data_IF_689908111237
#
_entry.id   IF_689908111237
#
_cell.length_a   1.000
_cell.length_b   1.000
_cell.length_c   1.000
_cell.angle_alpha   90.00
_cell.angle_beta   90.00
_cell.angle_gamma   90.00
#
_symmetry.space_group_name_H-M   'P 1'
#
loop_
_entity.id
_entity.type
_entity.pdbx_description
1 polymer ?
#
# COMPACT_ATOMS: atom_id res chain seq x y z
N UNK A 1 18.87 30.11 -14.93
CA UNK A 1 21.15 30.67 -14.94
C UNK A 1 20.85 29.01 -13.59
N UNK A 2 22.28 28.32 -14.11
CA UNK A 2 22.61 27.27 -13.05
C UNK A 2 23.49 27.61 -11.80
N UNK A 3 22.93 27.16 -11.20
CA UNK A 3 23.45 27.74 -9.98
C UNK A 3 24.49 27.30 -9.73
N UNK A 4 25.14 28.03 -9.09
CA UNK A 4 26.65 28.21 -8.73
C UNK A 4 27.30 26.63 -7.98
N UNK A 5 27.74 26.07 -7.57
CA UNK A 5 28.52 24.53 -7.14
C UNK A 5 28.51 25.20 -6.06
N UNK A 6 28.18 24.65 -4.79
CA UNK A 6 28.31 24.88 -3.62
C UNK A 6 29.68 24.79 -2.73
N UNK A 7 30.81 24.21 -3.08
CA UNK A 7 31.78 24.15 -3.13
C UNK A 7 32.73 25.81 -3.40
N UNK A 8 32.14 25.78 -4.71
CA UNK A 8 32.54 27.50 -5.21
C UNK A 8 32.07 28.32 -4.34
N UNK A 9 30.46 28.80 -4.18
CA UNK A 9 30.50 29.46 -2.92
C UNK A 9 30.57 29.36 -1.69
N UNK A 10 31.12 28.28 -1.42
CA UNK A 10 31.84 28.25 0.29
C UNK A 10 33.50 28.78 0.39
N UNK A 11 34.25 28.74 -0.99
CA UNK A 11 35.52 29.44 -1.05
C UNK A 11 35.64 30.84 -1.32
N UNK A 12 34.40 31.58 -1.18
CA UNK A 12 34.35 33.14 -1.32
C UNK A 12 34.22 33.12 0.07
N UNK A 13 33.91 32.68 1.35
CA UNK A 13 33.53 32.94 1.97
C UNK A 13 34.06 32.14 3.61
N UNK A 14 35.38 32.40 3.33
CA UNK A 14 36.56 32.02 4.27
C UNK A 14 37.08 32.63 5.15
N UNK A 15 37.72 32.54 6.00
CA UNK A 15 38.37 33.51 6.87
C UNK A 15 39.49 34.17 6.48
N UNK A 16 39.02 35.51 6.15
CA UNK A 16 39.82 36.56 5.66
C UNK A 16 39.65 37.26 4.36
N UNK A 17 38.59 35.92 3.85
CA UNK A 17 38.42 36.94 2.31
C UNK A 17 37.16 37.49 2.35
N UNK A 18 36.89 38.54 1.59
CA UNK A 18 36.03 39.45 1.51
C UNK A 18 35.63 39.19 -0.15
N UNK A 19 33.93 38.59 -0.10
CA UNK A 19 33.27 38.57 -1.49
C UNK A 19 32.96 39.72 -2.10
N UNK A 20 33.19 39.45 -3.64
CA UNK A 20 32.56 40.70 -4.28
C UNK A 20 30.96 40.60 -4.41
N UNK A 21 30.65 42.25 -4.79
CA UNK A 21 29.19 42.08 -4.84
C UNK A 21 28.35 40.70 -5.80
N UNK A 22 29.52 40.53 -6.93
CA UNK A 22 28.76 39.45 -7.45
C UNK A 22 29.07 37.93 -7.03
N UNK A 23 29.89 37.78 -6.08
CA UNK A 23 29.92 36.90 -5.66
C UNK A 23 28.80 36.52 -4.40
N UNK A 24 28.47 37.66 -3.86
CA UNK A 24 27.46 37.93 -2.59
C UNK A 24 25.58 37.84 -3.22
N UNK A 25 26.05 37.92 -4.69
CA UNK A 25 24.53 37.96 -5.79
C UNK A 25 24.29 36.77 -6.36
N UNK A 26 25.39 35.61 -6.46
CA UNK A 26 25.33 34.56 -7.07
C UNK A 26 25.04 33.42 -5.64
N UNK A 27 25.73 33.99 -4.52
CA UNK A 27 24.82 33.31 -3.17
C UNK A 27 23.54 33.10 -2.96
N UNK A 28 22.75 34.47 -2.83
CA UNK A 28 21.53 34.45 -2.95
C UNK A 28 20.96 33.83 -3.75
N UNK A 29 21.10 34.02 -5.28
CA UNK A 29 19.98 33.27 -6.17
C UNK A 29 20.44 31.96 -6.55
N UNK A 30 21.58 31.30 -5.52
CA UNK A 30 21.69 29.83 -5.21
C UNK A 30 20.46 28.99 -4.25
N UNK A 31 19.78 30.01 -3.94
CA UNK A 31 18.31 29.31 -2.97
C UNK A 31 17.34 30.05 -3.77
N UNK A 32 16.15 29.20 -3.57
CA UNK A 32 14.64 29.56 -3.67
C UNK A 32 14.51 30.48 -2.32
N UNK A 33 13.85 31.81 -2.98
CA UNK A 33 13.12 32.74 -2.11
C UNK A 33 11.93 32.42 -1.55
N UNK A 34 11.54 32.36 -0.48
CA UNK A 34 10.12 32.14 0.19
C UNK A 34 8.86 32.26 -0.61
N UNK A 35 8.80 33.09 -1.63
CA UNK A 35 8.12 34.03 -2.75
C UNK A 35 7.96 33.15 -3.94
N UNK A 36 9.21 32.65 -4.01
CA UNK A 36 9.43 32.07 -5.42
C UNK A 36 8.25 30.22 -5.11
N UNK A 37 7.97 29.95 -6.45
CA UNK A 37 7.61 29.30 -7.16
C UNK A 37 8.42 28.04 -7.55
N UNK A 38 8.12 26.46 -6.88
CA UNK A 38 9.48 25.95 -6.81
C UNK A 38 8.89 25.27 -8.18
N UNK A 39 9.47 25.23 -9.45
CA UNK A 39 8.74 24.46 -10.92
C UNK A 39 9.14 22.88 -10.24
N UNK A 40 8.21 21.81 -10.84
CA UNK A 40 8.32 20.74 -10.60
C UNK A 40 9.21 20.16 -11.64
N UNK A 41 9.98 20.37 -12.35
CA UNK A 41 10.72 19.90 -13.14
C UNK A 41 12.01 20.60 -11.87
N UNK A 42 12.11 20.50 -11.29
CA UNK A 42 13.44 20.98 -10.39
C UNK A 42 13.16 19.88 -9.49
N UNK A 43 12.06 18.99 -9.08
CA UNK A 43 12.50 18.40 -7.95
C UNK A 43 12.55 17.11 -8.84
N UNK A 44 13.61 16.00 -8.49
CA UNK A 44 14.23 14.89 -8.96
C UNK A 44 12.95 13.75 -8.15
N UNK A 45 12.70 12.46 -8.98
CA UNK A 45 12.38 11.56 -8.88
C UNK A 45 10.17 11.54 -8.90
N UNK A 46 9.95 12.81 -9.41
CA UNK A 46 8.41 13.42 -9.39
C UNK A 46 7.86 12.65 -10.01
N UNK A 47 8.56 12.15 -11.47
CA UNK A 47 7.73 11.38 -12.54
C UNK A 47 7.32 10.17 -12.04
N UNK A 48 8.70 9.16 -11.01
CA UNK A 48 8.46 7.48 -10.58
C UNK A 48 7.54 7.82 -9.43
N UNK A 49 7.53 8.81 -8.42
CA UNK A 49 6.74 9.09 -7.70
C UNK A 49 4.82 9.29 -8.22
N UNK A 50 5.28 9.89 -9.57
CA UNK A 50 3.30 9.84 -10.10
C UNK A 50 3.25 8.52 -10.44
N UNK A 51 3.97 7.71 -11.06
CA UNK A 51 4.03 6.63 -12.04
C UNK A 51 3.79 5.44 -11.01
N UNK A 52 3.45 5.65 -9.30
CA UNK A 52 3.61 4.74 -8.46
C UNK A 52 1.74 4.85 -8.03
N UNK A 53 1.04 5.97 -8.73
CA UNK A 53 0.04 6.18 -7.95
C UNK A 53 -0.67 5.42 -9.60
N UNK A 54 -2.07 5.02 -8.91
CA UNK A 54 -3.18 5.02 -9.47
C UNK A 54 -3.54 6.55 -10.19
N UNK A 55 -4.30 6.37 -11.26
CA UNK A 55 -4.69 7.81 -11.84
C UNK A 55 -6.12 7.74 -11.05
N UNK A 56 -6.51 8.97 -11.06
CA UNK A 56 -7.94 9.72 -10.59
C UNK A 56 -8.91 8.83 -10.99
N UNK A 57 -8.74 9.25 -12.20
CA UNK A 57 -10.09 8.60 -12.98
C UNK A 57 -9.71 7.00 -13.33
N UNK A 58 -9.10 6.34 -13.75
CA UNK A 58 -8.70 4.97 -13.41
C UNK A 58 -9.15 4.38 -11.87
N UNK A 59 -9.41 5.61 -10.96
CA UNK A 59 -9.55 4.79 -9.24
C UNK A 59 -11.23 5.05 -9.35
N UNK A 60 -11.91 6.63 -9.88
CA UNK A 60 -12.67 6.78 -9.77
C UNK A 60 -13.63 5.88 -10.53
N UNK A 61 -13.69 5.13 -11.87
CA UNK A 61 -13.89 4.31 -12.39
C UNK A 61 -14.04 3.17 -11.99
N UNK A 62 -13.28 2.72 -11.21
CA UNK A 62 -13.13 1.31 -10.45
C UNK A 62 -14.38 1.16 -9.36
N UNK A 63 -14.45 2.51 -8.39
CA UNK A 63 -15.44 2.55 -7.73
C UNK A 63 -16.66 2.30 -7.89
N UNK A 64 -16.98 2.73 -9.39
CA UNK A 64 -18.54 2.93 -9.73
C UNK A 64 -18.37 1.60 -10.34
N UNK A 65 -17.58 0.76 -10.84
CA UNK A 65 -17.61 -0.44 -11.65
C UNK A 65 -17.67 -1.59 -10.92
N UNK A 66 -19.71 -2.06 -11.09
CA UNK A 66 -19.91 -3.13 -10.46
C UNK A 66 -19.07 -4.25 -10.52
N UNK A 67 -18.70 -4.61 -11.92
CA UNK A 67 -17.78 -5.96 -12.16
C UNK A 67 -16.40 -6.32 -11.99
N UNK A 68 -15.48 -5.03 -11.00
CA UNK A 68 -14.10 -4.98 -11.08
C UNK A 68 -13.60 -6.29 -10.63
N UNK A 69 -14.41 -6.58 -9.80
CA UNK A 69 -13.81 -8.04 -9.18
C UNK A 69 -14.74 -9.19 -9.25
N UNK A 70 -15.44 -9.15 -10.62
CA UNK A 70 -16.01 -10.21 -11.20
C UNK A 70 -15.31 -11.63 -10.90
N UNK A 71 -14.46 -11.64 -11.54
CA UNK A 71 -13.26 -12.97 -11.69
C UNK A 71 -12.89 -13.12 -9.90
N UNK A 72 -12.80 -12.76 -9.08
CA UNK A 72 -12.37 -12.94 -7.57
C UNK A 72 -13.86 -13.43 -6.77
N UNK A 73 -14.91 -13.07 -7.53
CA UNK A 73 -16.66 -13.43 -6.86
C UNK A 73 -16.61 -14.82 -7.53
N UNK A 74 -16.41 -15.24 -8.47
CA UNK A 74 -16.51 -16.34 -9.10
C UNK A 74 -15.61 -17.42 -8.63
N UNK A 75 -14.54 -17.09 -8.03
CA UNK A 75 -13.90 -17.85 -7.14
C UNK A 75 -14.28 -18.43 -6.00
N UNK A 76 -15.33 -17.90 -5.42
CA UNK A 76 -15.82 -17.67 -4.23
C UNK A 76 -17.03 -18.97 -4.23
N UNK A 77 -17.07 -18.93 -5.03
CA UNK A 77 -17.87 -20.52 -5.49
C UNK A 77 -17.66 -21.94 -5.42
N UNK A 78 -16.67 -22.05 -5.64
CA UNK A 78 -15.36 -23.21 -5.59
C UNK A 78 -14.83 -23.00 -3.88
N UNK A 79 -14.99 -23.57 -3.17
CA UNK A 79 -14.23 -24.35 -2.04
C UNK A 79 -12.83 -25.38 -2.43
N UNK A 80 -11.59 -24.64 -2.20
CA UNK A 80 -10.59 -25.66 -2.65
C UNK A 80 -10.35 -26.61 -1.99
N UNK A 81 -9.75 -27.66 -1.85
CA UNK A 81 -9.23 -28.98 -1.32
C UNK A 81 -8.63 -28.50 0.03
N UNK A 82 -9.03 -29.20 1.22
CA UNK A 82 -8.48 -28.89 2.48
C UNK A 82 -9.14 -27.33 2.94
N UNK A 83 -9.94 -26.86 2.45
CA UNK A 83 -11.10 -25.50 2.92
C UNK A 83 -12.26 -25.55 3.26
N UNK A 84 -13.25 -24.76 3.84
CA UNK A 84 -14.13 -25.23 4.44
C UNK A 84 -14.88 -23.72 3.66
N UNK A 85 -16.43 -24.02 3.53
CA UNK A 85 -17.38 -23.11 4.15
C UNK A 85 -17.58 -23.04 5.63
N UNK A 86 -17.32 -21.32 6.23
CA UNK A 86 -17.25 -21.75 7.67
C UNK A 86 -18.58 -20.33 7.97
N UNK A 87 -19.56 -20.84 8.80
CA UNK A 87 -20.40 -19.88 9.14
C UNK A 87 -20.28 -19.27 10.74
N UNK A 88 -20.33 -18.12 11.11
CA UNK A 88 -20.39 -17.42 12.43
C UNK A 88 -21.41 -17.67 13.31
N UNK A 89 -20.81 -18.07 14.47
CA UNK A 89 -21.37 -18.67 15.62
C UNK A 89 -21.87 -17.27 16.20
N UNK A 90 -23.05 -17.03 16.88
CA UNK A 90 -23.09 -15.70 17.61
C UNK A 90 -22.34 -15.38 18.43
N UNK A 91 -21.65 -14.33 18.49
CA UNK A 91 -20.48 -13.34 18.91
C UNK A 91 -19.13 -13.63 18.92
N UNK A 92 -18.72 -14.41 17.77
CA UNK A 92 -17.64 -14.79 16.81
C UNK A 92 -17.75 -13.89 15.64
N UNK A 93 -16.69 -12.65 15.79
CA UNK A 93 -16.61 -11.70 14.80
C UNK A 93 -15.48 -11.65 13.65
N UNK A 94 -14.49 -12.48 13.93
CA UNK A 94 -13.36 -12.80 13.50
C UNK A 94 -13.36 -13.15 11.93
N UNK A 95 -13.98 -12.16 10.94
CA UNK A 95 -13.86 -12.63 9.63
C UNK A 95 -12.73 -13.43 8.97
N UNK A 96 -12.07 -13.10 9.37
CA UNK A 96 -10.47 -13.69 8.70
C UNK A 96 -9.75 -14.97 9.32
N UNK A 97 -10.38 -15.88 10.25
CA UNK A 97 -10.23 -17.03 11.03
C UNK A 97 -11.46 -17.97 12.03
N UNK A 98 -11.22 -18.93 11.87
CA UNK A 98 -12.05 -19.66 12.36
C UNK A 98 -11.91 -19.82 14.01
N UNK A 99 -13.11 -19.56 14.86
CA UNK A 99 -13.32 -19.77 16.12
C UNK A 99 -14.26 -20.93 16.43
N UNK A 100 -13.95 -21.67 17.87
CA UNK A 100 -14.26 -22.64 18.11
C UNK A 100 -16.49 -22.26 18.75
N UNK A 101 -16.94 -23.18 17.81
CA UNK A 101 -18.38 -23.04 17.40
C UNK A 101 -18.76 -22.66 16.13
N UNK A 102 -17.79 -21.93 15.29
CA UNK A 102 -18.40 -21.96 14.05
C UNK A 102 -18.55 -23.17 13.34
N UNK A 103 -19.70 -22.73 12.63
CA UNK A 103 -19.93 -23.98 12.12
C UNK A 103 -19.79 -24.44 10.23
N UNK A 104 -18.84 -25.24 10.17
CA UNK A 104 -18.29 -25.60 8.58
C UNK A 104 -18.90 -26.91 7.96
N UNK A 105 -18.96 -26.56 7.06
CA UNK A 105 -19.04 -27.37 5.53
C UNK A 105 -17.56 -27.71 4.92
N UNK A 106 -17.58 -28.91 4.70
CA UNK A 106 -16.42 -29.35 4.04
C UNK A 106 -16.22 -30.74 3.92
N UNK A 107 -14.47 -31.35 3.32
CA UNK A 107 -13.93 -32.40 2.85
C UNK A 107 -13.07 -32.76 3.89
N UNK A 108 -12.44 -33.39 4.81
CA UNK A 108 -11.79 -33.99 5.47
C UNK A 108 -11.67 -35.86 5.53
N UNK A 109 -10.50 -36.27 5.24
CA UNK A 109 -10.03 -37.82 5.44
C UNK A 109 -10.78 -38.23 4.47
N UNK A 110 -11.00 -37.45 3.22
CA UNK A 110 -12.12 -37.93 2.16
C UNK A 110 -13.57 -37.80 2.33
N UNK A 111 -14.10 -37.51 3.15
CA UNK A 111 -15.37 -37.53 4.05
C UNK A 111 -15.94 -36.41 3.83
N UNK A 112 -17.36 -36.55 3.73
CA UNK A 112 -17.82 -34.87 3.88
C UNK A 112 -17.96 -34.69 5.59
N UNK A 113 -18.01 -33.78 5.98
CA UNK A 113 -18.43 -33.16 7.02
C UNK A 113 -19.16 -31.90 7.56
N UNK A 114 -19.93 -31.78 7.99
CA UNK A 114 -20.97 -30.72 8.68
C UNK A 114 -21.15 -30.62 10.03
N UNK A 115 -20.67 -29.48 10.54
CA UNK A 115 -20.97 -29.21 12.16
C UNK A 115 -19.78 -28.23 12.78
N UNK A 116 -20.00 -27.71 14.14
CA UNK A 116 -19.67 -26.83 14.63
C UNK A 116 -17.95 -26.97 14.99
N UNK A 117 -17.21 -26.33 14.66
CA UNK A 117 -15.75 -26.59 15.11
C UNK A 117 -15.35 -26.72 16.53
N UNK A 118 -14.64 -27.35 16.81
CA UNK A 118 -14.21 -27.63 17.91
C UNK A 118 -13.19 -26.46 18.58
N UNK A 119 -12.20 -26.44 17.70
CA UNK A 119 -11.32 -25.54 17.98
C UNK A 119 -9.96 -26.37 18.15
N UNK A 120 -10.01 -28.08 17.52
CA UNK A 120 -8.78 -28.57 17.80
C UNK A 120 -8.04 -28.83 16.14
N UNK A 121 -8.15 -29.76 15.19
CA UNK A 121 -7.50 -29.50 13.94
C UNK A 121 -8.33 -30.19 13.35
N UNK A 122 -8.01 -28.67 12.16
CA UNK A 122 -9.10 -28.77 11.32
C UNK A 122 -9.26 -30.16 9.89
N UNK A 123 -8.30 -30.91 10.11
CA UNK A 123 -7.76 -32.04 9.20
C UNK A 123 -8.77 -33.41 10.14
N UNK A 124 -9.09 -33.38 10.95
CA UNK A 124 -9.66 -34.33 11.67
C UNK A 124 -11.37 -34.37 11.68
N UNK A 125 -12.04 -35.44 11.07
CA UNK A 125 -13.15 -35.43 11.47
C UNK A 125 -13.96 -35.27 12.55
N UNK A 126 -13.37 -35.75 13.44
CA UNK A 126 -13.23 -35.23 14.89
C UNK A 126 -13.78 -33.97 15.56
N UNK A 127 -12.87 -33.07 14.86
CA UNK A 127 -12.84 -32.08 15.22
C UNK A 127 -14.21 -30.98 14.99
N UNK A 128 -15.16 -31.44 14.16
CA UNK A 128 -16.51 -31.52 13.81
C UNK A 128 -17.81 -31.74 14.53
N UNK A 129 -18.84 -31.67 15.22
CA UNK A 129 -20.09 -32.14 16.15
C UNK A 129 -21.40 -31.54 15.41
#
# INVERSE_FOLDING_TARGET
>A
MAATDINILKSWYETGDVPTQEQFWAWFESYWHKNEKIPITSITQIEEILNDKADKEAFDNHLTDENAHAGLFAKTRIIPFGQFLVFKAEGNANESEKEPGDYCLGIVENSFVSGSWTGDNDQLKSSYE
#
